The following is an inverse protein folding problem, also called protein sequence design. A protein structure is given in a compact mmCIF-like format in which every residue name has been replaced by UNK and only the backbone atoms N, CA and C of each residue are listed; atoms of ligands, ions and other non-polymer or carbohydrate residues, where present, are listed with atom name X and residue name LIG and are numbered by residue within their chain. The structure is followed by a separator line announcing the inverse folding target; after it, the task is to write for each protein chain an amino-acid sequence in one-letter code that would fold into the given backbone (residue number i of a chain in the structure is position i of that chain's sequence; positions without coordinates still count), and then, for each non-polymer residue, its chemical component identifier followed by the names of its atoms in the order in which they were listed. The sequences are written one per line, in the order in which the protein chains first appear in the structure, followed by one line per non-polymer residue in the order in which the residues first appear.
data_IF_847209739129
#
_entry.id   IF_847209739129
#
_cell.length_a   1.000
_cell.length_b   1.000
_cell.length_c   1.000
_cell.angle_alpha   90.00
_cell.angle_beta   90.00
_cell.angle_gamma   90.00
#
_symmetry.space_group_name_H-M   'P 1'
#
loop_
_entity.id
_entity.type
_entity.pdbx_description
1 polymer ?
#
# COMPACT_ATOMS: atom_id res chain seq x y z
N UNK A 1 -13.39 -19.68 -24.33
CA UNK A 1 -13.73 -20.48 -23.14
C UNK A 1 -11.93 -20.53 -22.12
N UNK A 2 -11.09 -20.21 -22.64
CA UNK A 2 -9.68 -18.86 -21.93
C UNK A 2 -10.43 -18.23 -20.68
N UNK A 3 -11.54 -17.35 -21.21
CA UNK A 3 -12.35 -16.31 -20.33
C UNK A 3 -12.47 -16.75 -19.02
N UNK A 4 -13.51 -17.61 -19.12
CA UNK A 4 -14.19 -18.80 -18.73
C UNK A 4 -13.20 -19.20 -17.22
N UNK A 5 -12.33 -19.43 -18.12
CA UNK A 5 -11.21 -20.59 -16.60
C UNK A 5 -10.81 -19.77 -15.95
N UNK A 6 -10.39 -18.32 -16.74
CA UNK A 6 -10.12 -17.29 -15.63
C UNK A 6 -10.78 -16.37 -14.62
N UNK A 7 -11.87 -16.46 -15.06
CA UNK A 7 -12.96 -15.57 -14.33
C UNK A 7 -13.44 -16.67 -13.37
N UNK A 8 -12.98 -18.32 -13.98
CA UNK A 8 -13.43 -19.22 -12.80
C UNK A 8 -12.55 -19.67 -11.55
N UNK A 9 -11.48 -19.52 -11.86
CA UNK A 9 -9.93 -19.25 -10.84
C UNK A 9 -10.74 -17.80 -9.79
N UNK A 10 -11.36 -17.28 -10.22
CA UNK A 10 -11.81 -16.16 -9.32
C UNK A 10 -13.38 -16.38 -8.74
N UNK A 11 -13.75 -17.63 -8.80
CA UNK A 11 -15.26 -17.77 -8.46
C UNK A 11 -14.89 -18.34 -6.70
N UNK A 12 -13.98 -18.07 -6.11
CA UNK A 12 -14.36 -18.27 -4.62
C UNK A 12 -13.77 -17.02 -3.94
N UNK A 13 -14.31 -15.82 -4.50
CA UNK A 13 -14.31 -14.62 -3.66
C UNK A 13 -15.31 -13.83 -3.19
N UNK A 14 -16.63 -14.36 -3.18
CA UNK A 14 -17.83 -14.65 -2.69
C UNK A 14 -17.99 -14.12 -1.28
N UNK A 15 -17.72 -15.69 -0.68
CA UNK A 15 -17.54 -15.28 0.96
C UNK A 15 -16.29 -14.82 1.18
N UNK A 16 -15.12 -14.58 1.17
CA UNK A 16 -13.82 -14.02 1.14
C UNK A 16 -14.10 -12.45 1.23
N UNK A 17 -15.22 -11.45 0.39
CA UNK A 17 -15.04 -10.63 0.23
C UNK A 17 -15.92 -9.74 1.15
N UNK A 18 -17.40 -10.46 1.71
CA UNK A 18 -18.34 -9.89 2.26
C UNK A 18 -17.53 -10.31 4.23
N UNK A 19 -16.57 -11.20 4.29
CA UNK A 19 -16.01 -11.46 5.50
C UNK A 19 -15.16 -10.66 5.77
N UNK A 20 -14.73 -9.78 4.88
CA UNK A 20 -14.07 -8.49 4.49
C UNK A 20 -14.46 -6.95 4.90
N UNK A 21 -15.64 -6.76 4.37
CA UNK A 21 -16.30 -5.52 5.17
C UNK A 21 -16.53 -5.39 6.15
N UNK A 22 -17.31 -7.17 6.88
CA UNK A 22 -17.55 -7.13 8.17
C UNK A 22 -16.14 -6.82 9.26
N UNK A 23 -15.10 -6.92 8.72
CA UNK A 23 -13.27 -6.60 8.90
C UNK A 23 -13.08 -5.39 8.95
N UNK A 24 -13.47 -4.76 8.06
CA UNK A 24 -12.72 -3.34 8.34
C UNK A 24 -14.03 -2.56 9.03
N UNK A 25 -15.37 -3.20 9.06
CA UNK A 25 -16.50 -2.71 9.98
C UNK A 25 -16.17 -2.89 11.67
N UNK A 26 -16.11 -4.07 11.87
CA UNK A 26 -15.47 -4.82 12.68
C UNK A 26 -14.12 -3.67 13.48
N UNK A 27 -13.20 -3.60 12.56
CA UNK A 27 -11.92 -2.48 13.25
C UNK A 27 -12.45 -1.46 13.14
N UNK A 28 -13.24 -0.67 12.39
CA UNK A 28 -13.67 0.49 12.76
C UNK A 28 -14.53 0.90 14.06
N UNK A 29 -15.17 -0.22 14.41
CA UNK A 29 -16.48 -0.07 15.77
C UNK A 29 -15.67 -0.94 16.56
N UNK A 30 -14.37 -0.54 16.42
CA UNK A 30 -13.15 -1.74 18.03
C UNK A 30 -12.98 -0.07 18.88
N UNK A 31 -13.15 -0.41 19.88
CA UNK A 31 -13.02 0.26 21.00
C UNK A 31 -11.14 0.35 21.40
N UNK A 32 -10.46 -0.31 20.31
CA UNK A 32 -8.97 -0.40 20.13
C UNK A 32 -7.69 1.28 20.43
N UNK A 33 -7.63 1.73 21.49
CA UNK A 33 -6.78 2.90 21.42
C UNK A 33 -5.47 2.90 20.65
N UNK A 34 -5.32 2.94 19.93
CA UNK A 34 -4.17 3.43 18.33
C UNK A 34 -3.33 3.45 19.27
N UNK A 35 -1.94 3.40 19.58
CA UNK A 35 -1.22 4.13 20.19
C UNK A 35 -0.77 5.10 19.80
N UNK A 36 -0.86 5.07 18.25
CA UNK A 36 -0.35 6.09 16.96
C UNK A 36 -1.09 7.31 16.70
N UNK A 37 -0.36 8.12 16.24
CA UNK A 37 -0.72 9.38 15.86
C UNK A 37 -2.46 9.34 15.72
N UNK A 38 -2.88 10.51 16.41
CA UNK A 38 -4.58 10.45 16.38
C UNK A 38 -4.77 11.09 14.55
N UNK A 39 -4.09 11.45 14.35
CA UNK A 39 -3.99 12.75 13.27
C UNK A 39 -3.14 12.90 12.22
N UNK A 40 -2.17 11.91 12.00
CA UNK A 40 -1.10 12.00 11.31
C UNK A 40 -1.38 13.23 10.02
N UNK A 41 -0.35 13.24 9.32
CA UNK A 41 -0.27 14.38 7.90
C UNK A 41 0.05 13.55 7.17
N UNK A 42 0.50 12.45 7.18
CA UNK A 42 1.48 11.51 5.77
C UNK A 42 0.91 10.24 6.72
N UNK A 43 0.03 8.99 5.61
CA UNK A 43 -0.08 7.58 5.78
C UNK A 43 0.78 6.81 4.65
N UNK A 44 1.69 6.57 4.88
CA UNK A 44 2.36 5.66 3.86
C UNK A 44 1.34 4.28 3.97
N UNK A 45 0.96 3.57 2.66
CA UNK A 45 0.48 2.41 2.67
C UNK A 45 2.09 1.71 2.06
N UNK A 46 2.44 0.26 2.44
CA UNK A 46 3.19 -0.56 1.83
C UNK A 46 2.26 -1.82 2.02
N UNK A 47 1.89 -1.77 0.45
CA UNK A 47 1.44 -3.18 -0.34
C UNK A 47 2.65 -4.20 -0.16
N UNK A 48 2.30 -5.67 0.52
CA UNK A 48 3.44 -6.52 0.34
C UNK A 48 2.23 -7.81 0.23
N UNK A 49 3.29 -8.66 -0.63
CA UNK A 49 2.45 -10.30 -0.90
C UNK A 49 3.51 -11.45 -0.55
N UNK A 50 4.43 -11.53 -1.27
CA UNK A 50 5.84 -12.24 -1.08
C UNK A 50 6.97 -11.95 -1.34
N UNK A 51 7.24 -10.44 -1.07
CA UNK A 51 8.06 -10.25 -1.65
C UNK A 51 9.56 -10.56 0.00
N UNK A 52 10.42 -10.75 -0.32
CA UNK A 52 11.66 -11.26 0.58
C UNK A 52 12.01 -9.82 1.27
N UNK A 53 12.73 -10.21 2.43
CA UNK A 53 13.47 -9.39 3.17
C UNK A 53 14.48 -8.32 2.72
N UNK A 54 14.89 -8.94 1.51
CA UNK A 54 16.19 -7.65 0.91
C UNK A 54 14.67 -6.42 -0.05
N UNK A 55 13.58 -6.70 -0.75
CA UNK A 55 12.84 -5.93 -1.53
C UNK A 55 12.14 -4.79 -0.48
N UNK A 56 11.26 -5.95 1.11
CA UNK A 56 11.04 -4.44 2.06
C UNK A 56 11.66 -3.97 2.89
N UNK A 57 13.32 -4.54 3.09
CA UNK A 57 14.41 -3.47 3.80
C UNK A 57 14.73 -2.49 2.68
N UNK A 58 14.65 -2.66 1.94
CA UNK A 58 15.21 -1.75 0.90
C UNK A 58 14.15 0.09 0.51
N UNK A 59 12.56 -0.81 0.66
CA UNK A 59 11.46 0.09 1.06
C UNK A 59 11.25 0.74 1.94
N UNK A 60 11.75 -0.17 3.17
CA UNK A 60 11.05 0.56 4.68
C UNK A 60 12.64 1.50 4.94
N UNK A 61 13.83 1.13 3.83
CA UNK A 61 15.07 2.19 4.08
C UNK A 61 15.01 3.39 3.44
N UNK A 62 13.95 3.17 2.45
CA UNK A 62 14.09 4.65 1.11
C UNK A 62 13.17 5.64 2.26
N UNK A 63 11.81 4.95 2.60
CA UNK A 63 11.14 5.54 3.76
C UNK A 63 11.77 6.60 4.44
N UNK A 64 12.59 5.53 5.47
CA UNK A 64 13.32 6.01 6.71
C UNK A 64 14.02 6.97 6.43
N UNK A 65 14.72 7.13 5.33
CA UNK A 65 15.54 7.94 4.75
C UNK A 65 14.89 9.33 4.17
N UNK A 66 13.87 9.10 3.60
CA UNK A 66 12.55 10.48 3.30
C UNK A 66 12.36 10.84 4.27
N UNK A 67 11.88 10.54 5.32
CA UNK A 67 11.56 11.01 6.67
C UNK A 67 12.26 11.92 6.90
N UNK A 68 14.10 11.51 7.17
CA UNK A 68 14.72 12.53 7.37
C UNK A 68 14.97 14.09 7.22
N UNK A 69 14.28 13.82 5.64
CA UNK A 69 14.15 15.33 4.96
C UNK A 69 13.02 15.94 4.57
N UNK A 70 11.81 15.57 5.67
CA UNK A 70 10.31 15.95 5.54
C UNK A 70 10.18 17.31 6.34
N UNK A 71 9.53 17.92 6.10
CA UNK A 71 9.55 19.08 6.77
C UNK A 71 7.92 18.95 8.05
N UNK A 72 7.62 17.36 7.89
CA UNK A 72 6.90 17.21 9.01
C UNK A 72 7.31 16.49 9.99
N UNK A 73 7.30 16.35 11.19
CA UNK A 73 8.09 15.32 12.00
C UNK A 73 7.92 13.87 12.38
N UNK A 74 8.08 13.02 12.09
CA UNK A 74 8.44 11.84 12.13
C UNK A 74 6.91 11.22 12.59
N UNK A 75 6.93 11.84 13.92
CA UNK A 75 5.57 11.62 14.76
C UNK A 75 3.85 11.26 14.02
N UNK A 76 4.47 12.19 12.87
CA UNK A 76 3.02 12.91 11.64
C UNK A 76 2.90 11.82 10.84
N UNK A 77 3.87 11.09 10.55
CA UNK A 77 3.87 9.73 9.42
C UNK A 77 3.99 8.60 10.15
N UNK A 78 2.90 8.20 9.46
CA UNK A 78 2.58 6.61 9.95
C UNK A 78 2.73 5.32 9.14
N UNK A 79 3.40 4.34 8.73
CA UNK A 79 4.05 3.66 8.04
C UNK A 79 3.31 2.61 7.74
N UNK A 80 2.59 1.96 7.51
CA UNK A 80 0.81 1.06 7.39
C UNK A 80 2.06 -0.19 6.08
N UNK A 81 2.39 -1.38 7.02
CA UNK A 81 2.62 -2.56 5.87
C UNK A 81 1.31 -3.11 6.22
N UNK A 82 0.98 -3.37 4.55
CA UNK A 82 -0.19 -4.64 4.71
C UNK A 82 0.31 -6.06 4.19
N UNK A 83 0.08 -6.50 4.68
CA UNK A 83 0.70 -8.04 4.26
C UNK A 83 -0.62 -8.84 3.66
N UNK A 84 -0.30 -9.36 2.36
CA UNK A 84 -1.99 -9.99 2.07
C UNK A 84 -1.42 -11.76 1.72
N UNK A 85 -1.99 -12.28 3.11
CA UNK A 85 -2.22 -13.68 3.40
C UNK A 85 -0.72 -13.78 4.20
N UNK A 86 -1.20 -14.85 5.65
CA UNK A 86 0.13 -15.47 6.15
C UNK A 86 0.75 -16.09 5.91
N UNK A 87 -0.31 -17.26 4.79
CA UNK A 87 0.73 -18.21 4.53
C UNK A 87 2.16 -17.81 3.23
N UNK A 88 1.39 -16.74 3.12
CA UNK A 88 2.41 -15.89 1.34
C UNK A 88 3.69 -15.04 1.83
N UNK A 89 3.68 -14.97 3.06
CA UNK A 89 4.80 -14.11 4.06
C UNK A 89 6.05 -15.00 3.60
N UNK A 90 6.94 -14.25 3.22
CA UNK A 90 8.64 -15.63 3.28
C UNK A 90 9.15 -15.62 5.29
N UNK A 91 9.51 -16.21 5.06
CA UNK A 91 10.55 -16.33 6.67
C UNK A 91 11.20 -15.41 7.23
N UNK A 92 12.24 -14.98 5.70
CA UNK A 92 13.32 -13.72 5.56
C UNK A 92 12.29 -12.20 5.92
N UNK A 93 10.80 -11.83 5.36
CA UNK A 93 10.40 -11.17 5.44
C UNK A 93 9.97 -11.06 6.88
N UNK A 94 9.45 -11.86 7.66
CA UNK A 94 8.91 -11.69 9.03
C UNK A 94 10.13 -11.75 10.07
N UNK A 95 11.33 -12.81 9.91
CA UNK A 95 12.44 -12.75 10.98
C UNK A 95 13.23 -11.21 10.68
N UNK A 96 13.20 -10.63 10.08
CA UNK A 96 13.35 -8.96 9.45
C UNK A 96 12.40 -8.12 10.07
N UNK A 97 11.22 -8.37 10.03
CA UNK A 97 10.11 -7.14 10.81
C UNK A 97 9.99 -7.36 12.28
N UNK A 98 10.41 -8.49 12.85
CA UNK A 98 10.37 -9.10 14.15
C UNK A 98 12.01 -8.56 14.77
N UNK A 99 13.18 -8.02 13.58
CA UNK A 99 14.29 -7.87 13.92
C UNK A 99 14.30 -6.63 14.35
N UNK A 100 13.60 -6.16 13.78
CA UNK A 100 12.89 -4.44 14.17
C UNK A 100 12.00 -3.92 14.83
N UNK A 101 11.59 -4.92 15.33
CA UNK A 101 10.45 -4.87 16.59
C UNK A 101 9.20 -4.43 16.12
N UNK A 102 8.64 -4.95 14.85
CA UNK A 102 7.83 -4.44 14.21
C UNK A 102 6.44 -5.27 14.10
N UNK A 103 7.15 -6.59 14.35
CA UNK A 103 5.56 -7.53 14.71
C UNK A 103 6.36 -8.89 15.39
N UNK A 104 5.29 -9.67 15.96
CA UNK A 104 5.69 -10.77 16.43
C UNK A 104 5.19 -11.74 15.66
N UNK A 105 6.06 -12.92 15.48
CA UNK A 105 5.67 -14.14 14.19
C UNK A 105 5.09 -15.39 15.54
N UNK A 106 5.98 -15.30 16.86
CA UNK A 106 5.26 -16.57 17.92
C UNK A 106 3.79 -16.33 18.22
N UNK A 107 3.54 -14.69 18.53
CA UNK A 107 2.14 -14.35 18.42
C UNK A 107 1.26 -14.33 17.75
N UNK A 108 1.78 -14.15 16.44
CA UNK A 108 0.83 -15.02 15.03
C UNK A 108 0.70 -16.18 14.69
N UNK A 109 1.67 -16.92 15.01
CA UNK A 109 1.72 -18.20 15.30
C UNK A 109 0.33 -18.94 16.03
N UNK A 110 1.10 -18.41 17.02
CA UNK A 110 -0.18 -19.01 18.58
C UNK A 110 -1.63 -18.53 18.50
N UNK A 111 -1.58 -17.53 17.25
CA UNK A 111 -3.40 -17.24 17.20
C UNK A 111 -3.76 -18.04 16.00
N UNK A 112 -2.24 -18.47 15.20
CA UNK A 112 -2.80 -18.96 13.56
C UNK A 112 -3.86 -20.25 14.00
N UNK A 113 -2.59 -20.98 15.34
CA UNK A 113 -3.24 -22.65 15.63
C UNK A 113 -4.48 -22.29 16.17
N UNK A 114 -5.06 -21.58 16.83
CA UNK A 114 -6.44 -21.47 17.83
C UNK A 114 -7.18 -20.81 16.46
N UNK A 115 -7.05 -20.44 15.54
CA UNK A 115 -7.63 -20.35 13.87
C UNK A 115 -8.09 -21.44 13.79
N UNK A 116 -6.96 -22.64 13.33
CA UNK A 116 -6.56 -24.30 12.76
C UNK A 116 -7.72 -24.77 13.78
N UNK A 117 -7.36 -24.68 15.11
CA UNK A 117 -8.09 -25.71 15.51
C UNK A 117 -9.88 -25.13 15.73
N UNK A 118 -10.38 -23.78 15.16
CA UNK A 118 -11.30 -23.26 15.37
C UNK A 118 -12.07 -22.61 16.39
N UNK A 119 -10.91 -22.71 17.39
CA UNK A 119 -10.68 -21.72 18.68
C UNK A 119 -11.03 -20.20 18.53
N UNK A 120 -10.39 -19.77 17.20
CA UNK A 120 -10.45 -18.66 17.39
C UNK A 120 -11.45 -18.41 16.36
N UNK A 121 -11.34 -16.69 15.56
CA UNK A 121 -11.49 -15.93 14.13
C UNK A 121 -10.83 -15.12 13.95
N UNK A 122 -10.11 -15.30 13.65
CA UNK A 122 -8.67 -14.59 13.37
C UNK A 122 -8.85 -14.02 11.85
N UNK A 123 -9.14 -12.91 11.17
CA UNK A 123 -8.94 -12.21 9.74
C UNK A 123 -7.77 -11.49 9.68
N UNK A 124 -7.45 -10.65 10.70
CA UNK A 124 -6.14 -9.88 10.33
C UNK A 124 -5.64 -9.49 11.79
N UNK A 125 -3.90 -9.74 11.35
CA UNK A 125 -3.04 -10.00 12.66
C UNK A 125 -2.59 -7.96 12.85
N UNK A 126 -2.92 -7.49 13.72
CA UNK A 126 -2.23 -5.96 14.30
C UNK A 126 -1.19 -5.45 14.81
N UNK A 127 -0.39 -5.04 14.48
CA UNK A 127 0.93 -5.11 15.34
C UNK A 127 1.36 -3.38 14.96
N UNK A 128 1.62 -2.82 16.30
CA UNK A 128 2.06 -1.54 16.56
C UNK A 128 3.08 -0.92 16.89
N UNK A 129 4.29 0.02 16.46
CA UNK A 129 5.28 0.36 16.90
C UNK A 129 5.28 1.76 16.30
N UNK A 130 5.75 2.43 17.66
CA UNK A 130 6.35 4.07 17.27
C UNK A 130 7.72 3.85 16.96
N UNK A 131 8.72 3.02 17.40
CA UNK A 131 10.64 3.59 17.57
C UNK A 131 11.07 2.90 16.56
N UNK A 132 10.66 2.93 15.32
CA UNK A 132 11.31 1.65 14.52
C UNK A 132 12.31 2.27 13.97
N UNK A 133 14.01 1.65 13.93
CA UNK A 133 14.86 2.06 13.51
C UNK A 133 15.60 1.07 12.12
N UNK A 134 15.48 2.09 11.12
CA UNK A 134 16.07 1.14 9.68
C UNK A 134 17.70 1.41 9.71
N UNK A 135 18.89 2.41 10.53
CA UNK A 135 19.58 2.63 10.88
C UNK A 135 20.38 1.77 12.20
N UNK A 136 21.69 1.86 12.37
CA UNK A 136 22.21 1.68 13.60
C UNK A 136 22.35 2.76 14.63
N UNK A 137 22.08 4.18 13.48
CA UNK A 137 22.65 5.63 14.45
C UNK A 137 21.29 5.95 13.71
N UNK A 138 19.97 6.05 14.34
CA UNK A 138 18.54 6.98 14.00
C UNK A 138 18.76 7.63 14.93
N UNK A 139 18.08 9.03 15.09
CA UNK A 139 18.45 10.34 16.08
C UNK A 139 16.71 9.52 16.20
N UNK A 140 16.32 10.18 17.83
CA UNK A 140 15.16 9.63 17.98
C UNK A 140 13.85 10.51 17.31
N UNK A 141 14.03 11.62 16.79
CA UNK A 141 13.00 12.53 15.87
C UNK A 141 13.28 11.99 14.50
N UNK A 142 13.94 10.54 14.25
CA UNK A 142 13.72 9.83 12.84
C UNK A 142 13.24 8.70 13.21
N UNK A 143 12.33 8.48 14.17
CA UNK A 143 12.18 6.75 14.64
C UNK A 143 10.59 6.83 13.41
N UNK A 144 10.70 5.46 12.85
CA UNK A 144 9.48 5.65 12.15
C UNK A 144 7.90 4.85 13.24
N UNK A 145 7.00 5.94 13.17
CA UNK A 145 6.31 4.53 13.64
C UNK A 145 5.15 3.70 12.45
N UNK A 146 5.26 2.58 12.88
CA UNK A 146 4.82 1.30 11.86
C UNK A 146 3.57 1.11 12.31
N UNK A 147 2.76 0.39 11.51
CA UNK A 147 1.46 -0.33 11.53
C UNK A 147 1.86 -1.37 10.67
N UNK A 148 2.20 -2.89 11.19
CA UNK A 148 2.01 -4.04 10.54
C UNK A 148 0.64 -4.94 10.58
N UNK A 149 0.35 -4.94 9.45
CA UNK A 149 -1.03 -5.74 9.47
C UNK A 149 -0.84 -6.96 8.31
N UNK A 150 -1.12 -8.20 9.31
CA UNK A 150 -1.27 -9.49 8.24
C UNK A 150 -2.58 -10.16 8.45
N UNK A 151 -2.38 -9.70 7.10
CA UNK A 151 -4.19 -10.58 6.80
C UNK A 151 -3.99 -12.32 6.62
N UNK A 152 -4.98 -13.13 7.38
CA UNK A 152 -5.34 -14.21 7.81
C UNK A 152 -4.94 -14.87 5.84
N UNK A 153 -6.39 -14.50 5.40
CA UNK A 153 -6.47 -15.04 3.85
C UNK A 153 -5.60 -14.20 2.63
N UNK A 154 -5.42 -14.66 1.57
CA UNK A 154 -5.02 -13.46 0.26
C UNK A 154 -6.11 -13.72 -0.14
N UNK A 155 -6.22 -12.30 -0.77
CA UNK A 155 -7.64 -11.38 -1.28
C UNK A 155 -7.22 -10.17 -2.09
N UNK A 156 -6.15 -10.36 -2.44
CA UNK A 156 -5.34 -9.43 -3.51
C UNK A 156 -4.90 -7.85 -2.55
N UNK A 157 -3.87 -7.26 -4.05
CA UNK A 157 -3.68 -6.08 -3.59
C UNK A 157 -4.83 -5.19 -3.18
N UNK A 158 -6.04 -5.09 -3.92
CA UNK A 158 -7.49 -3.83 -4.13
C UNK A 158 -8.16 -4.07 -2.76
N UNK A 159 -7.46 -5.55 -2.13
CA UNK A 159 -8.10 -5.63 -0.64
C UNK A 159 -7.55 -5.30 0.41
N UNK A 160 -6.29 -5.44 0.22
CA UNK A 160 -4.79 -4.41 0.97
C UNK A 160 -5.14 -3.36 1.33
N UNK A 161 -5.83 -2.47 -0.27
CA UNK A 161 -5.84 -1.30 -0.26
C UNK A 161 -7.03 -1.03 0.51
N UNK A 162 -8.56 -1.41 0.41
CA UNK A 162 -9.47 -1.30 0.85
C UNK A 162 -9.27 -1.47 2.61
N UNK A 163 -8.95 -2.42 3.42
CA UNK A 163 -8.53 -2.24 4.55
C UNK A 163 -7.78 -1.01 4.74
N UNK A 164 -6.91 -0.78 4.26
CA UNK A 164 -5.94 0.68 4.23
C UNK A 164 -7.12 1.80 4.55
N UNK A 165 -7.78 2.09 2.89
CA UNK A 165 -8.60 3.19 3.06
C UNK A 165 -9.57 3.45 3.86
N UNK A 166 -10.29 2.15 3.97
CA UNK A 166 -11.74 1.97 4.50
C UNK A 166 -11.58 1.58 6.12
N UNK A 167 -10.51 1.26 6.02
CA UNK A 167 -10.11 0.81 8.03
C UNK A 167 -9.63 1.78 8.69
N UNK A 168 -7.90 1.76 8.35
CA UNK A 168 -7.10 2.41 9.02
C UNK A 168 -7.10 4.19 8.43
N UNK A 169 -7.42 4.45 7.42
CA UNK A 169 -7.43 6.02 7.24
C UNK A 169 -8.38 7.04 7.32
N UNK A 170 -9.62 5.84 7.27
CA UNK A 170 -10.80 6.62 7.98
C UNK A 170 -11.01 6.74 9.79
N UNK A 171 -10.20 5.89 9.95
CA UNK A 171 -10.16 6.25 11.65
C UNK A 171 -8.84 7.32 12.21
N UNK A 172 -7.82 7.38 11.23
CA UNK A 172 -6.59 8.26 11.08
C UNK A 172 -7.05 9.66 10.98
N UNK A 173 -7.89 9.61 9.96
CA UNK A 173 -8.02 10.51 8.60
C UNK A 173 -6.71 11.72 8.55
N UNK A 174 -5.90 11.22 7.58
CA UNK A 174 -4.71 11.49 7.37
C UNK A 174 -5.09 12.89 6.37
N UNK A 175 -3.93 13.97 6.04
CA UNK A 175 -3.99 14.78 4.80
C UNK A 175 -3.62 14.75 3.71
N UNK A 176 -2.48 13.63 4.00
CA UNK A 176 -1.92 13.13 2.59
C UNK A 176 -2.25 11.25 2.52
N UNK A 177 -2.07 10.77 1.71
CA UNK A 177 -2.00 9.03 1.41
C UNK A 177 -0.99 8.55 0.52
N UNK A 178 0.35 8.24 0.59
CA UNK A 178 1.40 7.64 0.00
C UNK A 178 0.96 6.07 -0.30
N UNK A 179 1.21 5.40 -1.76
CA UNK A 179 1.11 4.20 -2.15
C UNK A 179 2.14 3.54 -2.12
N UNK A 180 2.85 2.71 -1.80
CA UNK A 180 4.29 2.38 -2.32
C UNK A 180 4.22 0.80 -2.30
N UNK A 181 4.74 0.01 -3.26
CA UNK A 181 4.99 -1.05 -3.46
C UNK A 181 5.66 -1.69 -2.21
N UNK A 182 5.83 -2.52 -1.82
CA UNK A 182 7.86 -3.34 -1.30
C UNK A 182 8.32 -3.78 -2.63
N UNK A 183 9.39 -3.46 -2.41
CA UNK A 183 10.31 -3.65 -3.59
C UNK A 183 10.46 -2.21 -4.37
N UNK A 184 9.74 -1.12 -4.02
CA UNK A 184 10.31 0.02 -4.72
C UNK A 184 10.43 1.01 -3.66
N UNK A 185 12.02 1.25 -4.19
CA UNK A 185 13.16 2.17 -3.24
C UNK A 185 12.60 3.97 -3.58
N UNK A 186 11.99 4.18 -2.73
CA UNK A 186 12.24 5.83 -3.02
C UNK A 186 13.28 6.17 -2.58
N UNK A 187 13.61 7.29 -3.66
CA UNK A 187 14.90 8.12 -3.94
C UNK A 187 14.90 9.25 -2.39
N UNK A 188 15.70 10.13 -1.83
CA UNK A 188 15.55 11.08 -0.70
C UNK A 188 15.26 12.35 -1.56
N UNK A 189 14.42 12.64 -0.46
CA UNK A 189 13.29 13.70 -0.89
C UNK A 189 12.35 13.62 -1.72
N UNK A 190 12.17 11.90 -2.48
CA UNK A 190 11.14 11.72 -3.18
C UNK A 190 9.49 12.05 -2.58
N UNK A 191 9.38 11.30 -1.27
CA UNK A 191 8.25 11.57 -1.15
C UNK A 191 7.91 13.31 -0.62
N UNK A 192 8.61 13.99 0.32
CA UNK A 192 8.98 14.82 0.46
C UNK A 192 8.05 15.94 -1.10
N UNK A 193 8.84 15.68 -2.07
CA UNK A 193 8.41 16.38 -3.01
C UNK A 193 7.14 16.14 -3.73
N UNK A 194 6.30 14.57 -3.79
CA UNK A 194 5.14 14.62 -3.40
C UNK A 194 4.30 15.52 -2.53
N UNK A 195 4.87 14.91 -1.25
CA UNK A 195 3.73 15.87 -0.28
C UNK A 195 3.71 17.47 -0.43
N UNK A 196 4.94 17.97 -1.16
CA UNK A 196 4.90 19.72 -1.16
C UNK A 196 4.09 19.99 -1.99
N UNK A 197 3.19 19.14 -3.66
CA UNK A 197 2.69 19.92 -4.49
C UNK A 197 1.49 19.85 -3.70
N UNK A 198 1.11 18.91 -2.79
CA UNK A 198 -0.61 19.40 -2.00
C UNK A 198 -0.27 20.40 -1.21
N UNK A 199 0.56 20.90 -0.63
CA UNK A 199 0.59 22.28 0.53
C UNK A 199 0.67 23.52 -0.65
N UNK A 200 1.43 23.31 -2.30
CA UNK A 200 1.33 24.52 -2.94
C UNK A 200 0.62 24.66 -3.88
N UNK A 201 -0.32 23.16 -4.27
CA UNK A 201 -1.84 23.37 -5.50
C UNK A 201 -2.36 22.72 -4.58
N UNK A 202 -3.44 23.87 -3.86
CA UNK A 202 -4.91 22.78 -3.52
C UNK A 202 -5.99 21.72 -3.72
N UNK A 203 -6.16 22.36 -5.39
CA UNK A 203 -6.63 21.64 -6.29
C UNK A 203 -6.03 20.56 -6.81
N UNK A 204 -4.35 19.91 -6.22
CA UNK A 204 -4.36 18.71 -7.11
C UNK A 204 -4.93 17.94 -5.72
N UNK A 205 -5.87 16.55 -6.39
CA UNK A 205 -5.94 15.35 -5.87
C UNK A 205 -5.09 13.97 -5.71
N UNK A 206 -4.42 14.23 -6.89
CA UNK A 206 -3.47 13.26 -7.10
C UNK A 206 -2.00 13.27 -7.23
N UNK A 207 -0.96 12.72 -7.04
CA UNK A 207 0.59 13.05 -7.65
C UNK A 207 1.46 11.70 -7.55
N UNK A 208 2.18 11.17 -8.96
CA UNK A 208 3.02 9.96 -8.92
C UNK A 208 4.38 10.56 -8.79
N UNK A 209 5.29 10.01 -8.53
CA UNK A 209 6.82 10.01 -8.84
C UNK A 209 7.29 9.05 -10.19
N UNK A 210 8.35 9.76 -10.27
CA UNK A 210 9.42 8.84 -11.64
C UNK A 210 9.98 7.43 -11.31
N UNK A 211 9.13 6.34 -12.14
CA UNK A 211 9.60 4.82 -11.33
C UNK A 211 10.52 4.39 -12.80
N UNK A 212 11.58 3.76 -12.28
CA UNK A 212 13.10 3.26 -12.76
C UNK A 212 13.35 1.95 -12.52
N UNK A 213 13.71 0.95 -13.44
CA UNK A 213 14.31 -0.50 -12.92
C UNK A 213 15.17 0.23 -12.21
N UNK A 214 15.67 -0.73 -10.83
CA UNK A 214 16.49 -1.27 -10.24
C UNK A 214 17.71 -1.87 -11.21
N UNK A 215 19.36 -0.73 -11.20
CA UNK A 215 20.04 -1.67 -12.00
C UNK A 215 19.92 -2.43 -13.17
N UNK A 216 19.47 -1.52 -13.87
CA UNK A 216 19.04 -2.57 -15.82
C UNK A 216 20.43 -2.77 -16.03
N UNK A 217 20.33 -4.12 -16.36
CA UNK A 217 21.39 -5.08 -17.31
C UNK A 217 20.84 -4.55 -18.83
N UNK A 218 21.62 -4.31 -19.56
CA UNK A 218 21.59 -4.13 -21.18
C UNK A 218 21.71 -5.37 -21.41
N UNK A 219 22.03 -6.58 -20.88
CA UNK A 219 22.24 -7.74 -21.79
C UNK A 219 21.19 -8.75 -21.28
N UNK A 220 20.22 -8.30 -20.39
CA UNK A 220 18.55 -9.25 -19.68
C UNK A 220 17.78 -8.57 -20.99
N UNK A 221 17.46 -8.46 -21.72
CA UNK A 221 16.59 -7.90 -23.13
C UNK A 221 15.05 -7.58 -22.27
N UNK A 222 14.66 -8.01 -21.03
CA UNK A 222 13.19 -7.81 -20.01
C UNK A 222 13.63 -6.51 -19.73
N UNK A 223 14.62 -6.73 -19.06
CA UNK A 223 15.08 -5.66 -17.97
C UNK A 223 15.59 -4.13 -19.07
N UNK A 224 16.02 -4.61 -19.76
CA UNK A 224 16.07 -3.07 -21.28
C UNK A 224 14.77 -3.09 -21.51
N UNK A 225 13.96 -3.81 -21.98
CA UNK A 225 12.31 -3.41 -22.50
C UNK A 225 11.57 -2.60 -21.57
N UNK A 226 11.21 -3.41 -20.05
CA UNK A 226 11.55 -2.68 -19.07
C UNK A 226 11.15 -1.10 -18.58
N UNK A 227 12.62 -0.91 -18.74
CA UNK A 227 13.44 0.00 -18.58
C UNK A 227 12.89 1.20 -19.92
N UNK A 228 13.02 1.10 -20.98
CA UNK A 228 12.76 1.85 -22.10
C UNK A 228 11.38 2.30 -21.94
N UNK A 229 10.39 0.97 -21.43
CA UNK A 229 9.05 1.41 -21.14
C UNK A 229 8.45 2.70 -20.19
N UNK A 230 9.39 2.12 -18.78
CA UNK A 230 8.96 2.96 -17.82
C UNK A 230 10.02 4.79 -18.11
N UNK A 231 11.02 4.87 -18.61
CA UNK A 231 11.66 5.65 -19.39
C UNK A 231 10.63 6.71 -20.05
N UNK A 232 10.27 6.36 -21.80
CA UNK A 232 9.30 6.66 -22.40
C UNK A 232 8.05 7.19 -21.67
N UNK A 233 7.49 6.15 -21.19
CA UNK A 233 6.12 6.96 -20.35
C UNK A 233 6.26 8.09 -19.49
N UNK A 234 7.22 8.34 -19.00
CA UNK A 234 7.28 9.09 -17.76
C UNK A 234 7.39 10.29 -18.36
N UNK A 235 8.87 10.22 -19.40
CA UNK A 235 9.56 11.85 -19.82
C UNK A 235 8.57 12.73 -21.11
N UNK A 236 7.68 11.30 -21.58
CA UNK A 236 6.82 11.93 -22.66
C UNK A 236 4.88 11.89 -22.08
N UNK A 237 4.70 11.11 -21.51
CA UNK A 237 3.50 10.33 -21.39
C UNK A 237 3.01 11.15 -20.03
N UNK A 238 3.40 11.39 -18.83
CA UNK A 238 3.22 11.97 -17.82
C UNK A 238 3.69 12.90 -17.37
N UNK A 239 4.89 13.66 -18.46
CA UNK A 239 5.15 14.96 -18.33
C UNK A 239 4.27 15.69 -19.10
N UNK A 240 3.74 15.55 -20.32
CA UNK A 240 2.20 15.85 -21.09
C UNK A 240 0.89 15.81 -20.53
N UNK A 241 0.58 14.80 -19.24
CA UNK A 241 -0.14 14.86 -19.04
C UNK A 241 -0.40 15.52 -17.56
N UNK A 242 1.00 16.06 -17.05
CA UNK A 242 0.91 17.18 -16.03
C UNK A 242 1.26 18.33 -16.95
N UNK A 243 1.20 18.71 -17.74
CA UNK A 243 1.12 19.98 -18.03
C UNK A 243 -0.47 20.38 -18.51
N UNK A 244 -1.15 19.22 -18.65
CA UNK A 244 -2.63 19.57 -18.76
C UNK A 244 -3.60 19.47 -17.35
N UNK A 245 -2.62 18.78 -16.35
CA UNK A 245 -3.26 18.95 -14.64
C UNK A 245 -4.10 17.34 -14.66
N UNK A 246 -3.47 16.73 -15.80
CA UNK A 246 -4.49 15.43 -15.96
C UNK A 246 -3.69 13.83 -15.88
N UNK A 247 -3.21 12.85 -15.04
CA UNK A 247 -2.31 12.19 -15.33
C UNK A 247 -3.70 11.23 -15.43
N UNK A 248 -3.26 10.09 -16.24
CA UNK A 248 -4.58 9.48 -17.00
C UNK A 248 -4.17 7.80 -15.96
N UNK A 249 -2.96 7.80 -15.53
CA UNK A 249 -3.13 6.60 -14.43
C UNK A 249 -1.87 6.93 -13.48
N UNK A 250 -2.17 6.87 -12.29
CA UNK A 250 -1.50 7.08 -10.87
C UNK A 250 -0.87 5.56 -10.81
N UNK A 251 0.24 5.28 -11.01
CA UNK A 251 0.94 4.09 -11.23
C UNK A 251 1.06 3.72 -9.07
N UNK A 252 0.32 2.28 -9.05
CA UNK A 252 0.09 2.05 -7.79
C UNK A 252 1.51 1.36 -7.07
N UNK A 253 2.67 1.26 -7.57
CA UNK A 253 3.43 1.26 -7.18
C UNK A 253 4.60 2.38 -6.38
N UNK A 254 4.10 3.77 -6.74
CA UNK A 254 4.58 4.86 -6.49
C UNK A 254 3.61 6.29 -6.09
N UNK A 255 2.50 6.58 -6.00
CA UNK A 255 1.32 7.27 -6.03
C UNK A 255 1.13 8.30 -4.74
N UNK A 256 0.69 9.19 -4.32
CA UNK A 256 0.46 10.04 -3.36
C UNK A 256 -1.32 10.48 -4.26
N UNK A 257 -2.02 10.47 -2.74
CA UNK A 257 -3.45 11.30 -3.46
C UNK A 257 -3.34 11.89 -1.77
N UNK A 258 -4.27 13.50 -1.99
CA UNK A 258 -5.21 14.12 -0.73
C UNK A 258 -6.16 13.13 -0.42
N UNK A 259 -6.41 12.83 0.65
CA UNK A 259 -7.31 11.95 1.48
C UNK A 259 -8.85 12.25 0.80
N UNK A 260 -9.27 13.28 1.38
CA UNK A 260 -10.31 14.26 0.80
C UNK A 260 -10.70 14.36 -0.47
N UNK A 261 -9.62 14.16 -1.28
CA UNK A 261 -9.86 13.81 -2.87
C UNK A 261 -10.81 12.85 -3.73
N UNK A 262 -9.65 11.59 -2.47
CA UNK A 262 -10.17 10.27 -2.95
C UNK A 262 -12.00 10.16 -2.42
N UNK A 263 -12.36 10.58 -1.09
CA UNK A 263 -13.59 10.10 -0.70
C UNK A 263 -14.63 10.29 -1.60
N UNK A 264 -15.53 9.06 -0.95
CA UNK A 264 -17.12 8.89 -1.97
C UNK A 264 -16.73 8.78 -3.19
N UNK A 265 -17.49 8.95 -3.94
CA UNK A 265 -17.34 8.71 -5.52
C UNK A 265 -15.60 8.09 -5.71
N UNK A 266 -14.67 8.69 -6.00
CA UNK A 266 -13.52 8.35 -6.21
C UNK A 266 -13.10 6.67 -5.80
N UNK A 267 -13.21 6.84 -4.38
CA UNK A 267 -13.39 5.48 -3.97
C UNK A 267 -13.96 4.34 -3.50
N UNK A 268 -15.47 4.56 -4.18
CA UNK A 268 -16.84 3.88 -4.79
C UNK A 268 -16.33 2.88 -5.68
N UNK A 269 -15.95 3.87 -6.83
CA UNK A 269 -15.61 3.12 -7.69
C UNK A 269 -14.23 2.38 -8.11
N UNK A 270 -13.04 2.85 -7.58
CA UNK A 270 -12.19 1.77 -7.31
C UNK A 270 -12.15 0.82 -6.56
N UNK A 271 -12.90 0.44 -5.49
CA UNK A 271 -13.32 -0.24 -5.20
C UNK A 271 -14.73 -1.21 -5.66
N UNK A 272 -15.38 -1.11 -6.65
CA UNK A 272 -16.13 -1.63 -7.22
C UNK A 272 -16.24 -3.01 -7.54
N UNK A 273 -15.02 -3.15 -8.01
CA UNK A 273 -14.85 -4.69 -8.59
C UNK A 273 -14.33 -5.73 -7.59
N UNK A 274 -14.80 -5.34 -6.25
CA UNK A 274 -15.22 -6.14 -4.89
C UNK A 274 -16.07 -6.42 -4.45
N UNK A 275 -17.20 -5.73 -5.26
CA UNK A 275 -18.63 -5.76 -4.98
C UNK A 275 -19.35 -6.43 -6.08
N UNK A 276 -18.95 -5.97 -6.96
CA UNK A 276 -19.33 -5.91 -8.62
C UNK A 276 -18.98 -7.29 -9.21
N UNK A 277 -19.86 -8.30 -9.55
CA UNK A 277 -19.04 -9.12 -10.91
C UNK A 277 -18.98 -8.86 -12.18
N UNK A 278 -17.67 -8.71 -12.62
CA UNK A 278 -17.93 -8.20 -14.07
C UNK A 278 -18.27 -8.98 -14.75
N UNK A 279 -19.48 -8.08 -16.10
CA UNK A 279 -19.91 -9.36 -16.90
C UNK A 279 -19.27 -8.43 -17.94
N UNK A 280 -19.02 -7.74 -18.22
CA UNK A 280 -18.23 -7.14 -19.74
C UNK A 280 -17.32 -7.07 -19.95
N UNK A 281 -16.13 -7.53 -20.74
CA UNK A 281 -15.03 -7.09 -21.36
C UNK A 281 -14.65 -6.03 -20.87
N UNK A 282 -15.47 -4.26 -21.48
CA UNK A 282 -15.06 -3.92 -21.36
C UNK A 282 -15.05 -2.82 -20.17
N UNK A 283 -15.44 -3.27 -18.93
CA UNK A 283 -15.09 -3.09 -17.65
C UNK A 283 -14.17 -4.12 -17.28
N UNK A 284 -14.07 -5.57 -17.46
CA UNK A 284 -12.98 -6.23 -16.88
C UNK A 284 -12.03 -5.21 -17.78
N UNK A 285 -11.67 -4.70 -18.70
CA UNK A 285 -10.53 -3.59 -19.23
C UNK A 285 -10.18 -2.66 -18.67
N UNK A 286 -11.23 -2.04 -18.07
CA UNK A 286 -10.92 -0.94 -17.14
C UNK A 286 -10.67 -1.11 -15.85
N UNK A 287 -10.65 -2.30 -15.17
CA UNK A 287 -10.45 -2.79 -13.89
C UNK A 287 -9.40 -4.31 -14.24
N UNK A 288 -8.42 -3.76 -15.01
CA UNK A 288 -7.54 -4.78 -14.90
C UNK A 288 -6.34 -3.57 -14.91
N UNK A 289 -6.67 -2.48 -14.71
CA UNK A 289 -5.26 -1.64 -14.23
C UNK A 289 -6.19 -0.89 -13.33
N UNK A 290 -6.74 -1.05 -12.59
CA UNK A 290 -7.85 -0.69 -11.40
C UNK A 290 -6.62 1.17 -10.56
N UNK A 291 -5.90 0.92 -10.83
CA UNK A 291 -5.05 2.40 -10.10
C UNK A 291 -5.32 3.28 -11.72
N UNK A 292 -6.00 3.39 -12.67
CA UNK A 292 -6.89 4.05 -13.62
C UNK A 292 -7.70 4.75 -13.59
N UNK A 293 -8.37 3.94 -12.17
CA UNK A 293 -10.20 4.53 -11.68
C UNK A 293 -9.93 5.82 -10.85
N UNK A 294 -8.64 6.05 -10.16
CA UNK A 294 -8.62 7.40 -8.82
C UNK A 294 -7.83 8.17 -9.63
N UNK A 295 -7.12 7.76 -10.69
CA UNK A 295 -6.62 9.09 -11.86
C UNK A 295 -8.06 9.44 -12.77
N UNK A 296 -9.16 8.99 -12.94
CA UNK A 296 -10.31 9.29 -13.91
C UNK A 296 -11.40 10.16 -12.61
N UNK A 297 -11.38 9.52 -11.92
CA UNK A 297 -12.48 9.82 -10.74
C UNK A 297 -12.01 10.83 -9.98
#
# INVERSE_FOLDING_TARGET
MLIRKATASRRGFGAAYYAYDDLVDTFRSSAHPYALCPSPRLCICVTMFNEEELELRRTLEGIAENIKHMRVPASDVVVCIVADGRANLPASAIAFMESKGMMSGEAMAEQGRLVEDGAARTAVHIFENKGVSMFLHTAPEHLMSTIVVVKERNAGKLSSHHWFFEGLCRRVEPDVIMLIDAGTKPQPKALEALRVEFDENPTVGGTCGELRVFQPRCFQIVNAAQSFEYLYSHIMDKAMESMFGFISVLPGAFSAYRYKAVLGRPLEKYFWCEHNVVTNPFVSNMYLAEDRILGFE
#
